data_IF_650310346272
#
_entry.id   IF_650310346272
#
_cell.length_a   1.000
_cell.length_b   1.000
_cell.length_c   1.000
_cell.angle_alpha   90.00
_cell.angle_beta   90.00
_cell.angle_gamma   90.00
#
_symmetry.space_group_name_H-M   'P 1'
#
loop_
_entity.id
_entity.type
_entity.pdbx_description
1 polymer ?
#
# COMPACT_ATOMS: atom_id res chain seq x y z
N UNK A 1 -7.32 -2.20 -3.64
CA UNK A 1 -6.75 -0.53 -3.08
C UNK A 1 -6.88 -0.52 -1.61
N UNK A 2 -5.68 0.22 -0.97
CA UNK A 2 -5.90 0.02 0.60
C UNK A 2 -4.89 1.57 0.62
N UNK A 3 -6.19 2.17 1.38
CA UNK A 3 -5.61 3.88 1.42
C UNK A 3 -5.05 3.89 3.30
N UNK A 4 -3.18 4.53 3.21
CA UNK A 4 -3.22 4.92 5.08
C UNK A 4 -3.43 6.00 4.68
N UNK A 5 -2.65 6.52 6.06
CA UNK A 5 -2.41 8.07 6.58
C UNK A 5 -1.51 7.88 7.56
N UNK A 6 -0.76 8.26 7.76
CA UNK A 6 0.61 8.71 9.40
C UNK A 6 -0.01 10.15 10.30
N UNK A 7 -0.03 10.15 11.34
CA UNK A 7 -0.16 10.76 12.64
C UNK A 7 1.36 11.49 13.07
N UNK A 8 1.10 13.03 13.43
CA UNK A 8 2.20 13.56 13.98
C UNK A 8 3.09 12.88 14.75
N UNK A 9 2.51 11.57 15.27
CA UNK A 9 3.12 10.50 16.75
C UNK A 9 4.02 10.01 15.51
N UNK A 10 3.88 9.77 14.51
CA UNK A 10 4.32 9.01 13.62
C UNK A 10 3.67 7.38 13.57
N UNK A 11 2.44 7.26 14.32
CA UNK A 11 1.29 5.93 14.07
C UNK A 11 0.44 6.21 12.82
N UNK A 12 1.13 4.97 11.43
CA UNK A 12 0.09 4.76 10.42
C UNK A 12 -1.39 4.06 10.95
N UNK A 13 -2.24 4.96 10.34
CA UNK A 13 -3.47 4.34 10.49
C UNK A 13 -3.90 3.72 8.91
N UNK A 14 -4.62 2.82 9.05
CA UNK A 14 -5.62 2.16 7.76
C UNK A 14 -6.49 2.92 7.77
N UNK A 15 -6.75 3.70 7.11
CA UNK A 15 -8.02 4.32 6.70
C UNK A 15 -8.91 3.34 5.90
N UNK A 16 -8.68 3.03 4.68
CA UNK A 16 -9.87 2.07 3.82
C UNK A 16 -9.30 1.03 3.00
N UNK A 17 -10.30 -0.30 3.09
CA UNK A 17 -10.04 -1.04 1.84
C UNK A 17 -11.29 -0.54 1.19
N UNK A 18 -10.58 -0.53 -0.23
CA UNK A 18 -11.87 -0.28 -1.08
C UNK A 18 -11.32 -1.27 -2.45
N UNK A 19 -10.54 -2.46 -1.80
CA UNK A 19 -10.06 -3.19 -3.15
C UNK A 19 -11.38 -4.17 -4.26
N UNK A 20 -11.04 -3.37 -5.26
CA UNK A 20 -11.69 -4.50 -6.57
C UNK A 20 -11.59 -5.59 -6.99
N UNK A 21 -12.23 -6.73 -7.29
CA UNK A 21 -11.80 -8.05 -7.51
C UNK A 21 -11.47 -7.66 -9.08
N UNK A 22 -11.68 -8.71 -10.07
CA UNK A 22 -11.53 -8.39 -11.12
C UNK A 22 -11.98 -6.96 -12.16
N UNK A 23 -10.97 -6.33 -12.52
CA UNK A 23 -11.76 -4.87 -12.41
C UNK A 23 -11.13 -4.42 -13.67
N UNK A 24 -12.13 -3.60 -14.92
CA UNK A 24 -11.34 -3.43 -16.06
C UNK A 24 -10.26 -1.84 -15.51
N UNK A 25 -9.53 -1.51 -16.24
CA UNK A 25 -8.60 -0.73 -16.43
C UNK A 25 -8.94 0.68 -15.91
N UNK A 26 -10.25 1.63 -16.61
CA UNK A 26 -10.88 2.17 -16.53
C UNK A 26 -11.42 2.54 -14.69
N UNK A 27 -12.34 1.15 -14.84
CA UNK A 27 -12.63 1.35 -13.46
C UNK A 27 -12.28 1.51 -12.52
N UNK A 28 -10.88 0.29 -12.30
CA UNK A 28 -10.14 0.58 -10.84
C UNK A 28 -9.01 2.28 -10.80
N UNK A 29 -9.16 2.19 -12.18
CA UNK A 29 -8.51 3.97 -12.18
C UNK A 29 -9.17 5.21 -11.44
N UNK A 30 -10.71 4.99 -11.91
CA UNK A 30 -11.77 6.03 -11.64
C UNK A 30 -11.75 6.06 -9.93
N UNK A 31 -11.68 4.50 -9.53
CA UNK A 31 -12.17 4.40 -7.82
C UNK A 31 -10.88 4.32 -7.30
N UNK A 32 -9.56 4.61 -7.60
CA UNK A 32 -8.58 4.88 -6.86
C UNK A 32 -7.95 6.57 -7.16
N UNK A 33 -8.26 7.15 -8.53
CA UNK A 33 -8.40 8.92 -7.92
C UNK A 33 -9.83 9.31 -7.36
N UNK A 34 -10.64 8.64 -7.08
CA UNK A 34 -11.99 8.82 -6.28
C UNK A 34 -11.57 8.83 -4.71
N UNK A 35 -10.84 7.82 -4.07
CA UNK A 35 -10.15 7.26 -2.85
C UNK A 35 -9.03 8.47 -2.87
N UNK A 36 -8.24 8.80 -4.01
CA UNK A 36 -7.26 9.78 -3.36
C UNK A 36 -8.03 11.26 -3.42
N UNK A 37 -8.85 11.67 -3.97
CA UNK A 37 -9.60 13.17 -3.66
C UNK A 37 -10.08 12.94 -2.65
N UNK A 38 -11.20 12.07 -2.16
CA UNK A 38 -11.79 11.94 -0.73
C UNK A 38 -11.01 11.82 0.30
N UNK A 39 -10.17 11.42 0.60
CA UNK A 39 -8.92 11.56 1.43
C UNK A 39 -7.99 12.52 1.43
N UNK A 40 -8.11 13.17 0.05
CA UNK A 40 -6.93 14.65 -0.23
C UNK A 40 -5.68 13.47 0.55
N UNK A 41 -5.14 12.90 -0.03
CA UNK A 41 -3.60 11.69 0.32
C UNK A 41 -2.84 12.42 -0.72
N UNK A 42 -1.71 12.29 -0.35
CA UNK A 42 -0.94 12.87 -0.94
C UNK A 42 -0.13 12.48 -2.18
N UNK A 43 -0.59 10.87 -2.79
CA UNK A 43 -0.43 10.25 -3.97
C UNK A 43 -1.09 8.72 -3.50
N UNK A 44 -1.03 8.57 -5.11
CA UNK A 44 -1.13 7.26 -5.32
C UNK A 44 0.13 6.38 -5.63
N UNK A 45 0.28 5.24 -4.64
CA UNK A 45 1.39 4.26 -4.76
C UNK A 45 0.82 3.04 -5.83
N UNK A 46 1.64 2.95 -6.88
CA UNK A 46 1.57 1.85 -8.10
C UNK A 46 2.82 1.34 -8.18
N UNK A 47 2.28 -0.37 -8.33
CA UNK A 47 3.31 -1.48 -8.64
C UNK A 47 3.40 -1.31 -10.21
N UNK A 48 4.76 -1.41 -10.51
CA UNK A 48 4.42 -1.50 -11.76
C UNK A 48 5.18 -2.81 -12.71
N UNK A 49 5.64 -3.42 -11.77
CA UNK A 49 5.98 -4.96 -12.76
C UNK A 49 4.66 -5.85 -13.19
N UNK A 50 3.73 -5.59 -13.06
CA UNK A 50 2.85 -6.03 -13.69
C UNK A 50 1.96 -4.79 -14.60
N UNK A 51 1.92 -4.30 -15.82
CA UNK A 51 1.54 -3.61 -16.49
C UNK A 51 2.42 -2.44 -16.61
N UNK A 52 3.16 -1.60 -16.15
CA UNK A 52 4.65 -0.75 -15.94
C UNK A 52 3.36 0.34 -16.56
N UNK A 53 4.19 1.47 -17.59
CA UNK A 53 3.63 2.15 -17.88
C UNK A 53 2.49 2.28 -17.66
N UNK A 54 1.20 1.25 -18.72
CA UNK A 54 -0.64 1.31 -18.11
C UNK A 54 -0.79 1.65 -17.37
N UNK A 55 -0.28 1.46 -16.16
CA UNK A 55 -0.98 1.74 -15.01
C UNK A 55 -1.15 3.19 -15.21
N UNK A 56 0.26 4.23 -14.97
CA UNK A 56 0.51 5.48 -15.02
C UNK A 56 -0.37 6.21 -16.04
N UNK A 57 -0.38 5.58 -17.12
CA UNK A 57 -1.11 6.01 -18.54
C UNK A 57 -2.72 6.08 -18.16
N UNK A 58 -3.41 4.57 -17.41
CA UNK A 58 -4.40 4.89 -17.22
C UNK A 58 -4.99 6.00 -16.25
N UNK A 59 -4.27 5.78 -14.93
CA UNK A 59 -4.47 7.04 -13.97
C UNK A 59 -4.78 8.13 -14.53
N UNK A 60 -3.44 8.75 -15.69
CA UNK A 60 -3.34 9.59 -15.84
C UNK A 60 -4.28 10.24 -16.89
N UNK A 61 -4.83 9.37 -17.29
CA UNK A 61 -6.12 9.42 -18.29
C UNK A 61 -7.60 10.06 -17.82
N UNK A 62 -7.67 9.24 -16.06
CA UNK A 62 -8.60 9.71 -15.37
C UNK A 62 -8.54 10.87 -14.86
N UNK A 63 -7.49 11.06 -14.73
CA UNK A 63 -6.95 12.61 -13.84
C UNK A 63 -5.35 12.96 -13.99
N UNK A 64 -4.81 13.69 -14.77
CA UNK A 64 -3.44 14.27 -14.98
C UNK A 64 -2.89 14.25 -13.89
N UNK A 65 -3.65 15.66 -12.92
CA UNK A 65 -2.86 15.98 -11.44
C UNK A 65 -2.80 14.77 -10.63
N UNK A 66 -2.80 13.85 -10.49
CA UNK A 66 -3.22 12.61 -9.44
C UNK A 66 -1.28 12.69 -9.51
N UNK A 67 -0.80 12.78 -8.21
CA UNK A 67 0.47 12.33 -7.84
C UNK A 67 0.52 11.20 -8.01
N UNK A 68 1.24 10.22 -8.89
CA UNK A 68 1.41 8.87 -9.06
C UNK A 68 3.01 8.67 -8.78
N UNK A 69 3.55 7.55 -7.56
CA UNK A 69 4.28 7.16 -7.01
C UNK A 69 4.31 6.11 -7.70
N UNK A 70 5.32 5.33 -8.79
CA UNK A 70 5.37 4.25 -9.21
C UNK A 70 6.65 3.29 -8.41
N UNK A 71 6.23 2.04 -7.82
CA UNK A 71 7.03 1.03 -7.30
C UNK A 71 7.43 0.20 -7.98
N UNK A 72 8.65 -0.45 -7.46
CA UNK A 72 8.93 -1.91 -8.28
C UNK A 72 9.46 -2.55 -7.23
N UNK A 73 8.84 -4.07 -6.75
CA UNK A 73 9.06 -4.96 -6.32
C UNK A 73 10.64 -5.52 -6.87
N UNK A 74 11.21 -5.71 -5.60
CA UNK A 74 12.55 -6.45 -5.55
C UNK A 74 13.02 -7.44 -4.90
N UNK A 75 12.18 -7.83 -4.09
CA UNK A 75 12.13 -8.72 -3.21
C UNK A 75 10.79 -9.50 -3.35
N UNK A 76 10.90 -10.80 -2.50
CA UNK A 76 9.76 -11.30 -2.67
C UNK A 76 8.68 -10.56 -1.72
N UNK A 77 7.24 -11.06 -2.04
CA UNK A 77 6.20 -10.66 -0.90
C UNK A 77 6.43 -10.77 0.52
N UNK A 78 7.07 -11.94 1.27
CA UNK A 78 6.94 -12.27 2.24
C UNK A 78 7.99 -11.23 3.20
N UNK A 79 9.05 -11.06 2.14
CA UNK A 79 10.67 -10.40 2.51
C UNK A 79 10.54 -8.90 2.61
N UNK A 80 9.37 -8.46 1.80
CA UNK A 80 8.85 -6.61 1.90
C UNK A 80 7.62 -6.78 2.88
N UNK A 81 7.21 -7.68 3.08
CA UNK A 81 6.07 -8.10 4.07
C UNK A 81 6.82 -7.41 5.68
N UNK A 82 7.48 -8.04 6.01
CA UNK A 82 8.23 -8.35 7.47
C UNK A 82 8.79 -7.11 8.20
N UNK A 83 9.14 -6.22 7.16
CA UNK A 83 9.10 -4.68 8.09
C UNK A 83 8.08 -4.13 8.43
N UNK A 84 7.30 -4.03 7.51
CA UNK A 84 5.49 -3.88 8.13
C UNK A 84 5.09 -4.41 9.24
N UNK A 85 5.48 -6.09 9.18
CA UNK A 85 4.67 -6.62 10.45
C UNK A 85 5.90 -6.24 12.07
N UNK A 86 6.77 -5.74 11.70
CA UNK A 86 7.61 -4.98 12.91
C UNK A 86 6.93 -3.77 13.49
N UNK A 87 6.61 -2.96 12.48
CA UNK A 87 5.56 -1.76 12.66
C UNK A 87 4.48 -2.10 13.51
N UNK A 88 3.57 -3.18 12.99
CA UNK A 88 2.43 -4.04 13.90
C UNK A 88 2.33 -4.32 14.96
N UNK A 89 3.79 -5.14 15.46
CA UNK A 89 4.54 -5.63 16.26
C UNK A 89 4.38 -4.45 17.79
N UNK A 90 5.40 -3.48 16.93
CA UNK A 90 5.28 -2.11 17.54
C UNK A 90 4.33 -1.42 18.10
N UNK A 91 2.99 -1.54 17.53
CA UNK A 91 1.93 -0.51 18.30
C UNK A 91 1.49 0.34 17.12
N UNK A 92 2.50 0.88 16.23
CA UNK A 92 2.66 1.81 14.79
C UNK A 92 1.31 1.42 14.00
N UNK A 93 1.25 0.66 14.02
CA UNK A 93 0.12 0.62 13.01
C UNK A 93 -1.56 0.39 13.64
N UNK A 94 -2.14 1.01 13.53
CA UNK A 94 -4.01 0.89 14.09
C UNK A 94 -4.69 1.16 12.30
N UNK A 95 -5.37 0.07 12.61
CA UNK A 95 -6.99 0.64 11.37
C UNK A 95 -8.24 1.08 12.08
N UNK A 96 -8.84 2.27 11.64
CA UNK A 96 -9.66 3.24 11.58
C UNK A 96 -10.93 2.00 11.93
N UNK A 97 -10.94 1.17 11.36
CA UNK A 97 -12.36 0.02 11.25
C UNK A 97 -11.82 -1.22 11.28
N UNK A 98 -12.54 -2.22 11.19
CA UNK A 98 -12.85 -3.39 10.82
C UNK A 98 -12.61 -3.87 9.31
N UNK A 99 -11.98 -4.65 8.93
CA UNK A 99 -11.32 -4.74 7.43
C UNK A 99 -11.32 -6.49 6.77
N UNK A 100 -12.35 -6.87 6.83
CA UNK A 100 -12.48 -8.36 7.20
C UNK A 100 -11.57 -9.12 6.48
N UNK A 101 -11.62 -8.38 5.06
CA UNK A 101 -10.99 -9.27 3.92
C UNK A 101 -9.53 -9.23 4.22
N UNK A 102 -9.08 -7.65 3.92
CA UNK A 102 -7.58 -7.58 4.45
C UNK A 102 -6.79 -8.29 5.71
N UNK A 103 -7.77 -7.98 6.88
CA UNK A 103 -7.20 -8.90 7.76
C UNK A 103 -7.21 -10.41 8.05
N UNK A 104 -7.90 -11.31 7.02
CA UNK A 104 -7.95 -12.41 6.44
C UNK A 104 -6.82 -12.66 5.81
N UNK A 105 -6.47 -11.63 4.86
CA UNK A 105 -5.58 -12.31 3.96
C UNK A 105 -3.77 -11.95 5.09
N UNK A 106 -4.13 -10.87 6.00
CA UNK A 106 -3.47 -10.42 7.07
C UNK A 106 -2.48 -11.63 8.01
N UNK A 107 -3.62 -12.38 8.22
CA UNK A 107 -3.75 -13.46 9.04
C UNK A 107 -3.27 -14.78 8.70
N UNK A 108 -3.80 -15.10 7.35
CA UNK A 108 -3.63 -16.38 6.07
C UNK A 108 -2.43 -16.08 5.82
N UNK A 109 -1.66 -15.11 5.59
CA UNK A 109 -0.54 -14.94 4.62
C UNK A 109 0.99 -15.69 5.47
N UNK A 110 1.55 -16.83 5.02
CA UNK A 110 3.00 -16.76 5.52
C UNK A 110 3.90 -17.04 4.59
N UNK A 111 5.26 -17.70 4.42
CA UNK A 111 6.33 -17.62 4.02
C UNK A 111 6.05 -17.97 2.23
N UNK A 112 4.99 -19.04 2.01
CA UNK A 112 4.77 -19.70 1.08
C UNK A 112 3.20 -19.08 0.05
N UNK A 113 2.74 -17.76 0.77
CA UNK A 113 1.50 -17.02 0.47
C UNK A 113 0.73 -17.49 1.08
N UNK A 114 -0.30 -17.33 0.36
CA UNK A 114 -2.13 -17.40 0.83
C UNK A 114 -2.29 -18.69 0.91
N UNK A 115 -3.18 -19.71 1.74
CA UNK A 115 -3.28 -21.08 1.98
C UNK A 115 -4.24 -21.68 1.08
N UNK A 116 -4.58 -20.72 0.14
CA UNK A 116 -5.60 -20.27 -1.40
C UNK A 116 -4.75 -20.96 -2.24
N UNK A 117 -3.25 -20.14 -2.25
CA UNK A 117 -2.27 -19.99 -3.73
C UNK A 117 -2.67 -18.91 -4.16
N UNK A 118 -3.85 -18.12 -4.21
CA UNK A 118 -3.82 -16.63 -4.71
C UNK A 118 -2.71 -15.63 -4.16
N UNK A 119 -2.66 -14.74 -5.02
CA UNK A 119 -2.03 -13.59 -4.55
C UNK A 119 -2.90 -12.55 -3.30
N UNK A 120 -1.74 -12.43 -2.40
CA UNK A 120 -2.56 -11.27 -1.22
C UNK A 120 -2.48 -10.00 -1.78
N UNK A 121 -3.67 -9.92 -2.93
CA UNK A 121 -3.45 -8.41 -3.70
C UNK A 121 -3.55 -7.15 -2.36
N UNK A 122 -4.64 -7.50 -1.39
CA UNK A 122 -5.24 -6.33 -0.20
C UNK A 122 -4.02 -5.82 0.29
N UNK A 123 -3.25 -7.62 1.13
CA UNK A 123 -1.69 -6.90 1.95
C UNK A 123 -1.37 -6.47 1.00
N UNK A 124 -0.20 -7.00 -0.03
CA UNK A 124 0.46 -6.26 -0.68
C UNK A 124 0.38 -5.18 -0.90
N UNK A 125 -1.23 -4.42 -1.13
CA UNK A 125 -1.37 -2.69 -1.02
C UNK A 125 -1.09 -1.80 0.12
N UNK A 126 -1.07 -2.74 1.34
CA UNK A 126 -1.28 -2.30 2.80
C UNK A 126 0.25 -2.44 2.79
N UNK A 127 0.84 -3.15 2.34
CA UNK A 127 2.56 -3.01 2.88
C UNK A 127 2.79 -1.93 1.82
N UNK A 128 2.67 -1.63 0.83
CA UNK A 128 3.25 -0.36 -0.06
C UNK A 128 2.50 1.08 0.27
N UNK A 129 1.58 0.95 0.59
CA UNK A 129 1.13 2.29 1.75
C UNK A 129 1.80 2.77 2.95
N UNK A 130 2.47 1.84 3.90
CA UNK A 130 3.30 1.48 4.87
C UNK A 130 3.88 1.99 4.89
N UNK A 131 5.14 1.29 3.72
CA UNK A 131 6.92 1.49 3.02
C UNK A 131 6.75 2.62 3.00
N UNK A 132 5.44 3.38 2.38
CA UNK A 132 5.94 4.96 1.73
C UNK A 132 5.55 5.93 2.92
N UNK A 133 4.76 5.19 3.84
CA UNK A 133 4.46 6.56 4.92
C UNK A 133 5.90 6.48 5.77
N UNK A 134 5.99 5.09 6.51
CA UNK A 134 6.81 4.99 7.24
C UNK A 134 8.45 4.38 7.07
N UNK A 135 8.52 3.91 6.11
CA UNK A 135 10.03 3.34 5.74
C UNK A 135 10.63 3.81 4.79
N UNK A 136 10.20 4.50 4.02
CA UNK A 136 10.46 5.96 3.31
C UNK A 136 11.04 6.68 3.69
N UNK A 137 10.47 7.65 4.71
CA UNK A 137 10.51 8.84 5.78
C UNK A 137 11.92 8.75 6.31
N UNK A 138 12.58 7.66 6.43
CA UNK A 138 13.96 7.86 7.89
C UNK A 138 14.63 7.27 6.83
N UNK A 139 15.92 8.06 6.19
CA UNK A 139 16.88 7.74 5.67
C UNK A 139 18.27 8.37 5.35
N UNK A 140 18.80 9.39 6.38
CA UNK A 140 19.93 9.65 6.20
C UNK A 140 20.54 9.29 7.54
N UNK A 141 21.38 8.30 7.36
CA UNK A 141 22.63 7.55 8.16
C UNK A 141 22.59 8.73 9.30
N UNK A 142 22.73 9.48 10.30
CA UNK A 142 23.42 10.43 10.91
C UNK A 142 24.53 9.35 11.76
N UNK A 143 25.73 9.03 11.13
CA UNK A 143 26.65 8.59 11.83
C UNK A 143 27.18 9.53 13.02
N UNK A 144 26.77 9.86 14.32
CA UNK A 144 27.91 10.25 15.70
C UNK A 144 28.93 9.66 15.61
N UNK A 145 29.79 10.50 15.30
CA UNK A 145 31.53 10.72 15.47
C UNK A 145 31.27 10.95 17.50
N UNK A 146 31.82 10.19 18.08
CA UNK A 146 32.24 10.36 19.31
C UNK A 146 33.33 11.63 19.06
#
# INVERSE_FOLDING_TARGET
MVAAGIDADGIVHVLADRSLGAAPPARWASAAVALWRDLEADCLVAEVNQGGEMVAAVIAGVDPGVPVRAVRARRGKWLRAEPVAMLYEQGRVRHVGAFPDLEDEMTDFTREGLSNGRSPDRLDALVYALHELALKAGGTPRLRSI
#
